data_IF_010688143051
#
_entry.id   IF_010688143051
#
_cell.length_a   1.000
_cell.length_b   1.000
_cell.length_c   1.000
_cell.angle_alpha   90.00
_cell.angle_beta   90.00
_cell.angle_gamma   90.00
#
_symmetry.space_group_name_H-M   'P 1'
#
loop_
_entity.id
_entity.type
_entity.pdbx_description
1 polymer ?
#
# COMPACT_ATOMS: atom_id res chain seq x y z
N UNK A 1 -10.03 -21.18 2.82
CA UNK A 1 -9.98 -21.84 3.94
C UNK A 1 -10.31 -20.75 5.55
N UNK A 2 -10.76 -20.49 6.26
CA UNK A 2 -10.69 -19.93 7.52
C UNK A 2 -9.54 -20.55 8.34
N UNK A 3 -8.77 -19.60 9.34
CA UNK A 3 -7.65 -19.78 10.20
C UNK A 3 -8.43 -19.60 11.34
N UNK A 4 -8.07 -20.32 12.62
CA UNK A 4 -8.59 -20.31 13.77
C UNK A 4 -8.21 -18.79 14.34
N UNK A 5 -9.27 -17.68 14.32
CA UNK A 5 -9.23 -16.19 15.01
C UNK A 5 -8.17 -16.13 16.22
N UNK A 6 -7.85 -16.50 16.63
CA UNK A 6 -6.96 -16.35 17.70
C UNK A 6 -5.40 -16.81 16.96
N UNK A 7 -4.84 -17.69 16.24
CA UNK A 7 -3.77 -18.37 15.79
C UNK A 7 -3.87 -17.12 14.81
N UNK A 8 -4.62 -16.44 13.75
CA UNK A 8 -5.01 -15.03 12.93
C UNK A 8 -4.38 -13.61 13.80
N UNK A 9 -5.32 -13.83 14.81
CA UNK A 9 -4.52 -12.37 15.17
C UNK A 9 -2.85 -12.36 15.67
N UNK A 10 -2.99 -13.76 16.12
CA UNK A 10 -0.91 -13.96 16.60
C UNK A 10 -0.34 -13.53 15.53
N UNK A 11 -0.83 -13.88 14.25
CA UNK A 11 0.13 -14.14 12.93
C UNK A 11 -0.46 -12.43 12.26
N UNK A 12 -1.21 -12.41 12.26
CA UNK A 12 -1.51 -10.70 11.66
C UNK A 12 -0.24 -9.39 12.85
N UNK A 13 0.30 -10.41 14.29
CA UNK A 13 1.11 -8.82 15.13
C UNK A 13 2.74 -8.95 14.67
N UNK A 14 2.66 -10.56 14.15
CA UNK A 14 4.18 -10.72 13.47
C UNK A 14 4.31 -10.08 12.52
N UNK A 15 3.52 -10.28 11.35
CA UNK A 15 3.43 -9.65 10.31
C UNK A 15 3.80 -8.17 10.46
N UNK A 16 2.67 -7.41 10.87
CA UNK A 16 2.77 -6.01 11.04
C UNK A 16 4.76 -5.82 12.00
N UNK A 17 5.06 -6.88 12.77
CA UNK A 17 6.12 -6.08 13.43
C UNK A 17 7.36 -6.39 12.54
N UNK A 18 7.30 -6.93 11.48
CA UNK A 18 8.53 -7.55 10.55
C UNK A 18 8.20 -6.35 9.71
N UNK A 19 7.19 -5.74 9.04
CA UNK A 19 6.77 -5.18 8.46
C UNK A 19 7.25 -3.63 8.68
N UNK A 20 7.30 -2.99 10.12
CA UNK A 20 7.38 -2.47 10.52
C UNK A 20 9.20 -2.02 10.19
N UNK A 21 9.67 -2.92 10.86
CA UNK A 21 11.34 -3.37 11.09
C UNK A 21 11.75 -3.44 9.75
N UNK A 22 11.23 -3.64 9.01
CA UNK A 22 12.11 -3.61 7.47
C UNK A 22 11.84 -1.99 6.62
N UNK A 23 10.42 -1.30 6.80
CA UNK A 23 10.73 -0.36 6.50
C UNK A 23 11.04 0.99 6.92
N UNK A 24 11.18 0.49 8.48
CA UNK A 24 11.90 1.62 9.30
C UNK A 24 10.99 2.93 9.98
N UNK A 25 9.07 2.19 9.97
CA UNK A 25 8.57 2.98 10.21
C UNK A 25 8.10 2.64 11.67
N UNK A 26 7.26 3.35 12.06
CA UNK A 26 6.14 3.10 13.77
C UNK A 26 5.54 1.65 13.64
N UNK A 27 5.09 1.48 14.26
CA UNK A 27 4.56 -0.11 14.67
C UNK A 27 2.83 0.55 14.50
N UNK A 28 2.80 1.73 15.12
CA UNK A 28 1.27 2.53 15.21
C UNK A 28 1.19 2.57 13.35
N UNK A 29 2.13 3.35 12.68
CA UNK A 29 1.98 3.21 11.40
C UNK A 29 1.51 2.33 10.65
N UNK A 30 2.63 1.16 10.96
CA UNK A 30 2.27 -0.08 10.39
C UNK A 30 1.05 -0.70 10.58
N UNK A 31 0.66 -0.42 11.60
CA UNK A 31 -0.52 -0.98 11.86
C UNK A 31 -1.79 -0.21 11.28
N UNK A 32 -1.65 1.09 11.23
CA UNK A 32 -2.51 1.88 10.67
C UNK A 32 -2.73 1.47 9.38
N UNK A 33 -1.73 1.01 8.32
CA UNK A 33 -1.74 0.84 7.17
C UNK A 33 -1.92 -0.70 6.90
N UNK A 34 -1.27 -1.59 7.72
CA UNK A 34 -2.20 -3.05 7.44
C UNK A 34 -3.70 -3.08 7.64
N UNK A 35 -4.22 -2.66 8.14
CA UNK A 35 -5.67 -2.48 8.33
C UNK A 35 -6.38 -2.17 7.27
N UNK A 36 -5.72 -0.94 6.53
CA UNK A 36 -6.60 -0.61 5.19
C UNK A 36 -5.31 -1.82 3.89
N UNK A 37 -4.73 -2.26 4.20
CA UNK A 37 -4.23 -3.19 2.94
C UNK A 37 -4.64 -4.08 2.39
N UNK A 38 -4.74 -4.84 1.27
CA UNK A 38 -5.41 -5.43 0.15
C UNK A 38 -4.76 -6.73 1.08
N UNK A 39 -3.40 -6.70 1.26
CA UNK A 39 -2.82 -8.33 2.09
C UNK A 39 -3.68 -8.36 3.41
N UNK A 40 -4.29 -7.49 4.17
CA UNK A 40 -5.22 -7.90 5.10
C UNK A 40 -6.75 -8.60 4.81
N UNK A 41 -7.10 -7.97 3.42
CA UNK A 41 -8.34 -8.35 3.26
C UNK A 41 -8.08 -9.97 2.88
N UNK A 42 -7.26 -9.97 1.73
CA UNK A 42 -6.89 -11.38 1.32
C UNK A 42 -6.40 -12.35 2.41
N UNK A 43 -5.39 -11.95 3.34
CA UNK A 43 -5.28 -13.01 4.51
C UNK A 43 -6.64 -13.15 5.16
N UNK A 44 -7.51 -12.35 5.93
CA UNK A 44 -8.79 -12.09 6.55
C UNK A 44 -9.99 -13.05 5.91
N UNK A 45 -10.33 -12.83 4.80
CA UNK A 45 -10.70 -13.69 4.18
C UNK A 45 -10.52 -15.40 3.28
N UNK A 46 -9.07 -15.35 3.82
CA UNK A 46 -8.88 -16.76 3.40
C UNK A 46 -8.55 -17.41 1.71
N UNK A 47 -8.08 -15.85 1.20
CA UNK A 47 -8.31 -16.08 -0.08
C UNK A 47 -7.19 -16.42 -0.22
N UNK A 48 -7.17 -17.77 -1.18
CA UNK A 48 -5.61 -17.91 -2.19
C UNK A 48 -4.81 -19.10 -0.96
N UNK A 49 -5.62 -19.02 0.32
CA UNK A 49 -4.80 -19.45 1.65
C UNK A 49 -3.88 -18.84 2.04
N UNK A 50 -3.62 -17.32 1.99
CA UNK A 50 -2.90 -16.74 2.34
C UNK A 50 -2.58 -16.37 3.61
N UNK A 51 -3.17 -16.48 4.63
CA UNK A 51 -2.98 -16.87 5.65
C UNK A 51 -1.97 -18.05 6.23
N UNK A 52 -1.87 -19.41 5.35
CA UNK A 52 -0.87 -20.20 5.17
C UNK A 52 0.51 -19.62 4.76
N UNK A 53 0.68 -18.50 4.27
CA UNK A 53 2.31 -17.93 3.98
C UNK A 53 2.98 -17.65 5.03
N UNK A 54 4.49 -17.31 4.79
CA UNK A 54 5.51 -16.93 5.85
C UNK A 54 5.26 -15.25 6.22
N UNK A 55 4.83 -15.21 7.20
CA UNK A 55 5.27 -14.02 7.99
C UNK A 55 5.94 -12.95 7.17
N UNK A 56 7.04 -13.16 6.49
CA UNK A 56 8.15 -12.86 5.66
C UNK A 56 7.38 -12.44 4.42
N UNK A 57 6.78 -13.55 4.13
CA UNK A 57 6.32 -13.40 2.74
C UNK A 57 5.29 -11.93 2.93
N UNK A 58 4.04 -12.51 4.07
CA UNK A 58 3.26 -10.83 3.75
C UNK A 58 3.69 -9.84 4.07
N UNK A 59 5.18 -9.63 4.58
CA UNK A 59 5.54 -8.37 4.98
C UNK A 59 6.17 -8.00 3.58
N UNK A 60 6.94 -8.82 2.77
CA UNK A 60 7.41 -8.40 1.41
C UNK A 60 5.96 -7.81 0.46
N UNK A 61 4.77 -8.61 0.77
CA UNK A 61 4.02 -7.72 0.05
C UNK A 61 2.70 -6.99 0.87
N UNK A 62 3.00 -6.64 1.79
CA UNK A 62 2.61 -4.96 2.22
C UNK A 62 4.04 -3.89 1.95
N UNK A 63 4.98 -4.45 2.04
CA UNK A 63 5.98 -3.50 1.37
C UNK A 63 5.62 -3.17 -0.24
N UNK A 64 5.16 -3.93 -1.10
CA UNK A 64 5.06 -3.81 -2.04
C UNK A 64 3.74 -2.86 -2.44
N UNK A 65 3.05 -2.78 -1.67
CA UNK A 65 1.75 -2.31 -1.81
C UNK A 65 1.80 -0.70 -0.80
N UNK A 66 2.72 -0.96 0.34
CA UNK A 66 3.08 0.51 0.24
C UNK A 66 3.61 1.30 -0.32
N UNK A 67 4.69 0.77 -0.93
CA UNK A 67 5.44 1.61 -2.27
C UNK A 67 4.56 1.94 -3.05
N UNK A 68 3.23 1.13 -3.81
CA UNK A 68 2.34 1.79 -4.87
C UNK A 68 2.17 2.69 -4.17
N UNK A 69 1.15 2.66 -3.31
CA UNK A 69 0.14 3.73 -2.77
C UNK A 69 1.30 5.11 -2.13
N UNK A 70 2.72 5.29 -1.75
CA UNK A 70 3.51 6.33 -1.74
C UNK A 70 3.70 6.83 -3.57
N UNK A 71 3.82 6.14 -4.19
CA UNK A 71 4.06 6.49 -5.65
C UNK A 71 2.90 7.43 -6.16
N UNK A 72 1.27 6.91 -5.65
CA UNK A 72 0.15 7.26 -6.15
C UNK A 72 -0.08 8.79 -5.18
N UNK A 73 0.47 8.85 -3.63
CA UNK A 73 0.33 10.32 -3.83
C UNK A 73 0.98 11.54 -4.65
N UNK A 74 2.01 11.03 -5.16
CA UNK A 74 2.71 12.25 -5.97
C UNK A 74 2.01 12.52 -7.30
N UNK A 75 0.60 12.50 -7.16
CA UNK A 75 0.02 13.15 -8.71
C UNK A 75 0.36 15.19 -8.30
N UNK A 76 0.49 15.42 -9.63
CA UNK A 76 1.20 16.81 -9.79
C UNK A 76 0.28 18.14 -9.34
N UNK A 77 0.45 19.22 -8.94
CA UNK A 77 -0.42 20.41 -8.61
C UNK A 77 -1.28 20.48 -9.61
N UNK A 78 -1.88 20.75 -10.11
CA UNK A 78 -2.58 21.66 -10.92
C UNK A 78 -2.26 22.98 -11.18
N UNK A 79 -1.40 23.19 -11.98
CA UNK A 79 -1.50 24.61 -12.80
C UNK A 79 -2.37 24.79 -14.15
N UNK A 80 -3.70 24.66 -14.50
CA UNK A 80 -4.39 25.28 -15.50
C UNK A 80 -3.97 27.31 -15.53
N UNK A 81 -2.71 27.86 -16.24
CA UNK A 81 -3.02 29.06 -16.83
C UNK A 81 -2.24 29.15 -17.30
N UNK A 82 -2.54 29.66 -18.34
CA UNK A 82 -2.02 30.57 -19.77
C UNK A 82 -0.78 30.87 -19.88
N UNK A 83 0.03 30.78 -21.09
CA UNK A 83 0.81 31.57 -22.10
C UNK A 83 0.05 31.63 -23.20
N UNK A 84 -0.50 32.99 -23.56
CA UNK A 84 -0.79 33.18 -25.35
C UNK A 84 0.07 32.85 -26.47
N UNK A 85 0.01 32.48 -27.22
CA UNK A 85 1.12 32.43 -28.43
C UNK A 85 0.13 33.41 -29.62
N UNK A 86 0.70 34.10 -29.52
CA UNK A 86 0.37 35.34 -30.48
C UNK A 86 1.11 34.98 -31.93
N UNK A 87 0.78 34.72 -33.04
CA UNK A 87 1.56 34.27 -34.02
C UNK A 87 0.55 35.21 -35.34
N UNK A 88 1.32 36.00 -35.73
CA UNK A 88 0.34 37.06 -36.63
C UNK A 88 0.77 35.90 -37.85
N UNK A 89 0.18 36.17 -38.72
CA UNK A 89 0.09 36.15 -40.49
C UNK A 89 -1.09 36.02 -41.22
N UNK A 90 -1.86 37.01 -41.60
CA UNK A 90 -2.29 36.75 -43.05
C UNK A 90 -2.39 38.77 -43.37
N UNK A 91 -0.98 38.90 -44.61
CA UNK A 91 -0.56 39.49 -44.87
C UNK A 91 -1.37 38.98 -46.62
N UNK A 92 -2.36 39.31 -47.21
CA UNK A 92 -2.61 39.74 -48.65
C UNK A 92 -3.65 39.78 -49.00
#
# INVERSE_FOLDING_TARGET
MMANPILLQKKYSRVIECFAKRQGISLDEALGFFYHSEVYKLVCDGVSDMHCMSDVYLADELEQEYAEKADSNLQPSNNSDSESIVVDGVSR
#
